data_IF_742227386681
#
_entry.id   IF_742227386681
#
_cell.length_a   1.000
_cell.length_b   1.000
_cell.length_c   1.000
_cell.angle_alpha   90.00
_cell.angle_beta   90.00
_cell.angle_gamma   90.00
#
_symmetry.space_group_name_H-M   'P 1'
#
loop_
_entity.id
_entity.type
_entity.pdbx_description
1 polymer ?
#
# COMPACT_ATOMS: atom_id res chain seq x y z
N UNK A 1 41.70 16.49 -33.25
CA UNK A 1 41.41 17.00 -32.25
C UNK A 1 40.29 16.32 -31.37
N UNK A 2 41.31 15.91 -30.01
CA UNK A 2 40.02 14.79 -29.01
C UNK A 2 39.39 15.39 -28.53
N UNK A 3 37.73 15.15 -28.41
CA UNK A 3 37.12 16.08 -27.21
C UNK A 3 37.12 14.86 -26.05
N UNK A 4 38.46 16.19 -25.34
CA UNK A 4 38.70 15.46 -23.45
C UNK A 4 37.22 15.65 -22.83
N UNK A 5 36.75 14.17 -22.67
CA UNK A 5 35.69 14.23 -21.53
C UNK A 5 35.81 15.18 -20.21
N UNK A 6 35.23 15.75 -20.01
CA UNK A 6 35.17 16.72 -18.67
C UNK A 6 34.94 15.77 -17.41
N UNK A 7 34.38 14.55 -17.33
CA UNK A 7 33.75 13.85 -16.54
C UNK A 7 34.43 13.10 -15.56
N UNK A 8 36.10 13.63 -15.57
CA UNK A 8 36.42 12.94 -15.33
C UNK A 8 37.91 12.59 -13.89
N UNK A 9 37.08 14.24 -13.53
CA UNK A 9 37.05 14.92 -12.28
C UNK A 9 36.34 15.64 -11.18
N UNK A 10 35.07 14.15 -10.97
CA UNK A 10 34.24 14.89 -10.33
C UNK A 10 34.77 13.82 -8.69
N UNK A 11 35.21 14.72 -7.57
CA UNK A 11 35.18 13.94 -6.94
C UNK A 11 34.31 12.72 -6.15
N UNK A 12 34.06 11.56 -6.13
CA UNK A 12 33.10 10.86 -5.36
C UNK A 12 32.01 11.16 -4.85
N UNK A 13 30.77 11.49 -4.90
CA UNK A 13 29.85 12.07 -3.93
C UNK A 13 29.99 10.99 -2.62
N UNK A 14 30.61 11.30 -1.96
CA UNK A 14 30.11 10.62 -0.38
C UNK A 14 29.14 10.60 -0.08
N UNK A 15 27.50 9.83 -0.39
CA UNK A 15 26.63 9.38 0.24
C UNK A 15 26.90 9.41 1.64
N UNK A 16 26.93 10.65 2.91
CA UNK A 16 27.28 9.79 4.12
C UNK A 16 25.84 9.28 4.31
N UNK A 17 26.20 7.90 5.25
CA UNK A 17 24.88 7.33 5.27
C UNK A 17 23.97 8.27 6.53
N UNK A 18 23.00 8.79 6.36
CA UNK A 18 22.07 9.48 7.04
C UNK A 18 22.00 8.48 8.41
N UNK A 19 22.57 9.16 9.19
CA UNK A 19 22.43 8.89 10.95
C UNK A 19 20.66 8.79 10.80
N UNK A 20 20.46 7.39 11.08
CA UNK A 20 19.22 7.55 11.26
C UNK A 20 18.46 7.76 12.39
N UNK A 21 17.99 8.49 13.30
CA UNK A 21 17.32 8.77 14.51
C UNK A 21 17.07 6.99 15.50
N UNK A 22 17.53 6.84 16.37
CA UNK A 22 17.13 5.64 17.06
C UNK A 22 15.52 5.82 17.58
N UNK A 23 15.12 6.72 17.32
CA UNK A 23 13.48 7.20 17.99
C UNK A 23 12.76 6.43 16.51
N UNK A 24 13.56 6.57 15.10
CA UNK A 24 12.42 6.24 14.01
C UNK A 24 13.02 4.74 13.87
N UNK A 25 13.82 4.45 14.27
CA UNK A 25 14.18 3.19 14.13
C UNK A 25 13.28 2.24 15.07
N UNK A 26 13.00 2.65 16.22
CA UNK A 26 11.90 1.86 17.54
C UNK A 26 10.50 1.94 16.72
N UNK A 27 10.22 3.69 16.05
CA UNK A 27 8.86 3.81 15.49
C UNK A 27 8.68 2.32 14.00
N UNK A 28 9.71 2.29 13.41
CA UNK A 28 9.58 1.32 12.34
C UNK A 28 9.48 0.06 12.44
N UNK A 29 10.20 -0.43 13.90
CA UNK A 29 10.57 -1.70 13.94
C UNK A 29 9.10 -2.10 14.62
N UNK A 30 8.35 -1.16 15.59
CA UNK A 30 7.13 -1.65 16.18
C UNK A 30 5.64 -1.63 14.95
N UNK A 31 5.82 -0.35 14.19
CA UNK A 31 5.39 -1.19 12.57
C UNK A 31 4.87 -2.11 11.90
N UNK A 32 6.35 -2.50 11.87
CA UNK A 32 6.69 -4.01 11.21
C UNK A 32 6.34 -4.97 12.25
N UNK A 33 6.29 -4.82 13.48
CA UNK A 33 5.84 -6.06 14.28
C UNK A 33 4.12 -6.15 13.82
N UNK A 34 3.22 -5.09 14.18
CA UNK A 34 1.79 -4.37 13.91
C UNK A 34 1.44 -5.31 12.66
N UNK A 35 2.37 -4.65 11.24
CA UNK A 35 1.72 -5.53 10.13
C UNK A 35 1.97 -6.58 10.34
N UNK A 36 3.07 -7.37 10.65
CA UNK A 36 3.52 -8.53 10.32
C UNK A 36 1.69 -9.31 11.35
N UNK A 37 1.56 -9.11 12.50
CA UNK A 37 0.39 -9.21 13.54
C UNK A 37 -0.83 -9.35 12.42
N UNK A 38 -1.29 -7.90 11.90
CA UNK A 38 -2.14 -8.15 11.06
C UNK A 38 -2.13 -9.21 9.87
N UNK A 39 -0.99 -9.52 9.65
CA UNK A 39 -0.95 -10.75 8.54
C UNK A 39 -1.31 -10.06 6.74
N UNK A 40 -1.53 -11.32 6.24
CA UNK A 40 -2.24 -10.93 4.73
C UNK A 40 -3.78 -10.92 4.60
N UNK A 41 -4.31 -10.78 3.55
CA UNK A 41 -5.82 -11.06 3.31
C UNK A 41 -6.21 -10.39 1.84
N UNK A 42 -5.76 -11.46 0.88
CA UNK A 42 -5.80 -11.57 -0.17
C UNK A 42 -7.18 -11.17 -1.28
N UNK A 43 -8.24 -11.50 -0.25
CA UNK A 43 -9.53 -11.05 -0.33
C UNK A 43 -10.11 -10.01 0.08
N UNK A 44 -8.96 -9.25 0.93
CA UNK A 44 -9.82 -7.92 0.95
C UNK A 44 -9.99 -6.32 -0.12
N UNK A 45 -9.39 -6.88 -1.29
CA UNK A 45 -9.22 -6.17 -2.58
C UNK A 45 -9.50 -6.89 -3.24
N UNK A 46 -10.53 -6.83 -4.67
CA UNK A 46 -11.35 -7.67 -5.19
C UNK A 46 -9.78 -7.46 -6.48
N UNK A 47 -8.71 -7.57 -6.64
CA UNK A 47 -7.56 -7.34 -7.34
C UNK A 47 -7.85 -8.66 -9.42
N UNK A 48 -8.58 -9.09 -8.82
CA UNK A 48 -9.20 -10.18 -10.57
C UNK A 48 -10.65 -9.17 -11.16
N UNK A 49 -11.00 -8.57 -10.52
CA UNK A 49 -12.00 -7.65 -10.68
C UNK A 49 -10.58 -6.37 -11.54
N UNK A 50 -10.12 -5.86 -10.60
CA UNK A 50 -9.18 -4.89 -11.33
C UNK A 50 -8.23 -5.21 -12.44
N UNK A 51 -7.89 -6.40 -12.59
CA UNK A 51 -7.14 -7.14 -13.60
C UNK A 51 -7.98 -7.13 -14.84
N UNK A 52 -9.35 -7.78 -14.94
CA UNK A 52 -9.93 -7.74 -15.77
C UNK A 52 -11.08 -6.58 -16.43
N UNK A 53 -10.84 -5.75 -15.51
CA UNK A 53 -11.60 -4.46 -16.00
C UNK A 53 -10.17 -3.09 -15.99
N UNK A 54 -8.82 -3.65 -16.54
CA UNK A 54 -7.61 -3.17 -17.06
C UNK A 54 -7.11 -1.73 -16.29
N UNK A 55 -7.91 -1.79 -14.89
CA UNK A 55 -7.32 -0.42 -14.09
C UNK A 55 -6.07 -0.08 -13.34
N UNK A 56 -5.04 -0.62 -13.78
CA UNK A 56 -4.04 -0.56 -13.87
C UNK A 56 -3.04 0.80 -13.98
N UNK A 57 -3.85 1.38 -15.50
CA UNK A 57 -3.36 2.67 -15.64
C UNK A 57 -3.78 3.65 -14.18
N UNK A 58 -4.68 3.66 -13.67
CA UNK A 58 -4.82 4.27 -12.81
C UNK A 58 -4.39 4.34 -11.31
N UNK A 59 -3.72 3.03 -11.20
CA UNK A 59 -3.22 2.46 -9.44
C UNK A 59 -1.81 2.72 -10.06
N UNK A 60 -0.94 2.68 -11.12
CA UNK A 60 0.05 2.33 -11.18
C UNK A 60 0.96 2.98 -10.37
N UNK A 61 0.52 4.16 -9.95
CA UNK A 61 1.57 5.08 -9.46
C UNK A 61 1.28 5.11 -7.77
N UNK A 62 0.29 4.58 -7.20
CA UNK A 62 0.23 4.26 -5.73
C UNK A 62 1.11 3.57 -4.92
N UNK A 63 1.67 4.46 -3.92
CA UNK A 63 3.06 3.77 -3.07
C UNK A 63 2.24 3.78 -1.73
N UNK A 64 2.15 2.84 -0.87
CA UNK A 64 1.55 3.16 0.26
C UNK A 64 2.30 3.55 1.11
N UNK A 65 3.97 3.35 1.07
CA UNK A 65 4.89 3.75 1.85
C UNK A 65 5.23 5.37 1.69
N UNK A 66 4.73 5.75 0.27
CA UNK A 66 5.32 7.23 0.26
C UNK A 66 4.16 7.69 -0.85
N UNK A 67 3.02 8.20 -0.04
CA UNK A 67 1.52 9.06 -0.71
C UNK A 67 1.33 9.89 0.37
N UNK A 68 0.76 11.20 -0.27
CA UNK A 68 0.23 11.90 0.75
C UNK A 68 -1.60 12.07 0.78
N UNK A 69 -1.33 12.63 1.54
CA UNK A 69 -3.09 12.17 2.56
C UNK A 69 -4.23 12.05 1.50
N UNK A 70 -3.97 13.25 0.65
CA UNK A 70 -4.84 13.81 -0.62
C UNK A 70 -5.04 12.52 -1.82
N UNK A 71 -3.78 12.25 -2.01
CA UNK A 71 -3.48 11.34 -3.16
C UNK A 71 -4.07 10.03 -2.23
N UNK A 72 -4.09 9.84 -1.01
CA UNK A 72 -4.45 8.35 -0.30
C UNK A 72 -6.01 8.43 -0.77
N UNK A 73 -6.57 9.78 -0.09
CA UNK A 73 -7.92 10.17 -0.50
C UNK A 73 -8.80 9.81 -1.65
N UNK A 74 -7.91 10.33 -2.68
CA UNK A 74 -8.74 9.99 -3.91
C UNK A 74 -8.24 8.52 -4.50
N UNK A 75 -7.33 7.99 -3.92
CA UNK A 75 -7.21 6.62 -4.72
C UNK A 75 -8.46 5.82 -3.48
N UNK A 76 -9.21 6.14 -2.57
CA UNK A 76 -9.98 5.48 -1.98
C UNK A 76 -11.06 5.58 -2.30
N UNK A 77 -11.54 7.23 -2.68
CA UNK A 77 -12.92 7.21 -4.00
C UNK A 77 -12.90 6.97 -5.31
N UNK A 78 -11.69 6.52 -5.39
CA UNK A 78 -11.64 5.91 -6.94
C UNK A 78 -11.77 4.40 -7.12
N UNK A 79 -11.63 3.68 -5.38
CA UNK A 79 -11.53 2.38 -5.51
C UNK A 79 -13.45 1.84 -5.18
N UNK A 80 -13.49 3.50 -4.07
CA UNK A 80 -15.50 3.24 -4.04
C UNK A 80 -16.14 3.86 -5.40
N UNK A 81 -15.65 4.14 -6.36
CA UNK A 81 -16.36 4.66 -7.45
C UNK A 81 -16.24 2.99 -8.61
N UNK A 82 -15.42 2.59 -8.33
CA UNK A 82 -15.49 0.92 -9.03
C UNK A 82 -15.99 -0.23 -8.15
N UNK A 83 -16.84 0.23 -7.02
CA UNK A 83 -17.43 -0.80 -6.85
C UNK A 83 -16.40 -2.07 -5.57
N UNK A 84 -15.03 -1.67 -5.36
CA UNK A 84 -13.83 -2.33 -5.04
C UNK A 84 -14.03 -2.12 -3.47
N UNK A 85 -14.14 -0.89 -2.79
CA UNK A 85 -14.55 -0.89 -1.43
C UNK A 85 -15.61 -0.35 -0.78
N UNK A 86 -15.90 -0.88 -0.04
CA UNK A 86 -17.14 0.00 0.84
C UNK A 86 -16.97 1.71 1.45
N UNK A 87 -17.80 2.15 1.73
CA UNK A 87 -17.63 4.01 1.80
C UNK A 87 -16.74 4.05 3.23
N UNK A 88 -16.59 3.08 4.11
CA UNK A 88 -16.12 3.14 5.43
C UNK A 88 -14.56 3.21 5.22
N UNK A 89 -14.31 1.94 3.82
CA UNK A 89 -12.47 1.92 3.86
C UNK A 89 -12.23 2.83 3.16
N UNK A 90 -13.32 3.79 1.86
CA UNK A 90 -12.74 5.00 1.62
C UNK A 90 -12.43 6.05 2.48
N UNK A 91 -13.40 6.32 3.29
CA UNK A 91 -13.53 7.63 4.08
C UNK A 91 -12.29 7.36 5.50
N UNK A 92 -11.74 6.08 5.55
CA UNK A 92 -10.24 5.76 6.31
C UNK A 92 -9.08 6.01 5.60
N UNK A 93 -9.34 5.81 4.26
CA UNK A 93 -8.04 6.27 3.11
C UNK A 93 -8.07 7.66 3.30
N UNK A 94 -9.17 8.40 3.33
CA UNK A 94 -9.39 9.73 3.20
C UNK A 94 -8.60 10.52 4.88
N UNK A 95 -9.03 9.54 5.52
CA UNK A 95 -8.70 10.48 6.94
C UNK A 95 -7.53 10.11 7.19
N UNK A 96 -6.57 8.92 6.57
CA UNK A 96 -5.10 8.97 7.15
C UNK A 96 -4.42 10.10 7.52
N UNK A 97 -4.13 11.82 7.47
CA UNK A 97 -3.38 11.96 7.65
C UNK A 97 -4.26 13.55 8.39
N UNK A 98 -5.46 13.28 8.53
CA UNK A 98 -5.97 14.40 9.26
C UNK A 98 -5.56 14.90 10.51
N UNK A 99 -4.60 15.29 10.74
CA UNK A 99 -3.94 16.26 11.71
C UNK A 99 -4.69 17.88 11.32
N UNK A 100 -5.63 17.57 12.08
CA UNK A 100 -6.99 18.96 12.47
C UNK A 100 -5.71 20.14 13.01
N UNK A 101 -5.66 21.34 12.54
CA UNK A 101 -5.23 22.25 13.24
C UNK A 101 -6.56 23.24 14.20
N UNK A 102 -6.21 23.93 15.01
CA UNK A 102 -6.66 24.79 15.77
C UNK A 102 -8.31 25.35 15.47
N UNK A 103 -8.33 25.07 13.60
CA UNK A 103 -9.24 25.47 13.16
C UNK A 103 -10.51 24.84 12.20
N UNK A 104 -9.72 23.31 12.12
CA UNK A 104 -10.31 22.25 11.84
C UNK A 104 -10.12 21.71 10.30
N UNK A 105 -8.52 22.47 9.61
CA UNK A 105 -8.13 22.14 8.78
C UNK A 105 -6.92 21.01 8.30
N UNK A 106 -7.10 20.29 7.49
CA UNK A 106 -5.99 19.39 7.45
C UNK A 106 -4.88 20.03 7.41
N UNK A 107 -3.50 19.79 8.29
CA UNK A 107 -2.82 20.56 8.13
C UNK A 107 -1.77 19.17 7.01
N UNK A 108 -1.23 20.10 6.35
CA UNK A 108 -0.02 19.44 5.33
C UNK A 108 -0.95 18.05 4.47
N UNK A 109 -1.85 18.74 3.60
CA UNK A 109 -2.73 17.16 2.60
C UNK A 109 -1.81 17.05 1.66
N UNK A 110 -0.80 17.59 0.76
CA UNK A 110 0.28 17.30 -0.13
C UNK A 110 1.31 16.66 0.51
N UNK A 111 1.97 16.58 1.69
CA UNK A 111 3.13 16.44 2.18
C UNK A 111 2.87 14.75 2.08
N UNK A 112 3.93 14.09 1.56
CA UNK A 112 3.99 12.59 1.24
C UNK A 112 4.06 11.78 2.42
N UNK A 113 3.23 10.63 3.09
CA UNK A 113 3.31 9.70 4.46
C UNK A 113 3.93 8.55 3.83
N UNK A 114 4.21 7.54 5.33
CA UNK A 114 3.81 6.42 5.07
C UNK A 114 2.52 6.32 5.43
N UNK A 115 1.65 5.75 4.47
CA UNK A 115 0.23 5.19 5.07
C UNK A 115 0.29 4.18 6.29
N UNK A 116 0.93 3.03 5.76
CA UNK A 116 1.27 1.81 6.63
C UNK A 116 1.27 2.14 7.67
N UNK A 117 2.80 2.95 8.09
CA UNK A 117 3.27 3.36 9.63
C UNK A 117 1.75 4.00 10.27
N UNK A 118 1.88 4.94 8.93
CA UNK A 118 -0.15 5.89 10.38
C UNK A 118 -1.16 4.41 10.92
N UNK A 119 -1.47 3.79 9.87
CA UNK A 119 -2.67 2.75 10.18
C UNK A 119 -1.99 1.79 11.14
N UNK A 120 -0.92 1.79 11.10
CA UNK A 120 -0.21 1.03 12.33
C UNK A 120 0.11 1.26 13.91
N UNK A 121 0.24 2.75 13.39
CA UNK A 121 0.19 2.94 14.87
C UNK A 121 -1.06 3.37 15.32
N UNK A 122 -2.21 3.85 14.61
CA UNK A 122 -3.77 3.99 14.93
C UNK A 122 -4.17 2.42 15.45
N UNK A 123 -3.68 1.12 15.09
CA UNK A 123 -4.22 0.17 15.11
C UNK A 123 -3.62 0.13 16.47
N UNK A 124 -2.80 -0.12 16.70
CA UNK A 124 -1.68 -0.40 17.96
C UNK A 124 -2.43 0.53 19.22
N UNK A 125 -2.61 1.84 19.07
CA UNK A 125 -3.14 2.38 20.01
C UNK A 125 -4.59 2.06 20.21
N UNK A 126 -5.36 1.37 19.18
CA UNK A 126 -6.74 1.17 19.17
C UNK A 126 -6.60 -0.19 20.00
N UNK A 127 -5.59 -1.31 19.76
CA UNK A 127 -5.39 -2.34 20.07
C UNK A 127 -5.22 -1.91 22.06
N UNK A 128 -4.53 -1.12 22.23
CA UNK A 128 -4.49 -0.56 23.92
C UNK A 128 -5.92 -0.29 24.34
N UNK A 129 -6.30 0.99 23.68
CA UNK A 129 -7.78 1.19 24.16
C UNK A 129 -8.74 0.09 24.34
N UNK A 130 -8.86 -0.88 23.42
CA UNK A 130 -9.81 -1.91 23.66
C UNK A 130 -9.33 -3.14 24.85
N UNK A 131 -8.20 -3.01 25.29
CA UNK A 131 -7.52 -3.69 26.47
C UNK A 131 -8.11 -2.90 27.69
N UNK A 132 -8.58 -1.58 27.92
CA UNK A 132 -8.83 -0.78 29.04
C UNK A 132 -10.42 -0.44 28.72
N UNK A 133 -11.02 -1.21 28.11
CA UNK A 133 -12.46 -1.53 27.48
C UNK A 133 -12.94 -0.47 26.77
N UNK A 134 -12.64 0.23 25.68
CA UNK A 134 -13.04 1.05 24.67
C UNK A 134 -13.67 0.34 23.60
N UNK A 135 -14.86 0.89 23.78
CA UNK A 135 -15.88 0.29 22.47
C UNK A 135 -15.80 1.02 21.20
N UNK A 136 -15.21 2.08 20.93
CA UNK A 136 -15.55 2.85 19.46
C UNK A 136 -14.45 2.27 19.10
N UNK A 137 -13.04 1.72 19.70
CA UNK A 137 -11.97 1.10 19.43
C UNK A 137 -12.05 -0.47 18.65
N UNK A 138 -13.11 -0.81 19.89
CA UNK A 138 -13.15 -2.49 19.82
C UNK A 138 -14.49 -2.29 18.41
N UNK A 139 -15.09 -1.67 18.05
CA UNK A 139 -15.69 -1.56 17.02
C UNK A 139 -15.29 -0.92 15.29
N UNK A 140 -14.24 -0.27 15.80
CA UNK A 140 -13.66 0.38 14.81
C UNK A 140 -12.09 -0.47 14.48
N UNK A 141 -12.02 -1.05 15.06
CA UNK A 141 -10.35 -2.04 14.67
C UNK A 141 -10.40 -2.70 13.31
N UNK A 142 -11.65 -3.98 13.52
CA UNK A 142 -11.59 -4.39 12.31
C UNK A 142 -11.57 -3.40 10.89
N UNK A 143 -12.18 -2.46 10.92
CA UNK A 143 -12.26 -1.51 10.04
C UNK A 143 -10.92 -0.98 9.02
N UNK A 144 -10.09 -0.56 10.40
CA UNK A 144 -8.92 -0.02 10.10
C UNK A 144 -7.62 -1.32 9.60
N UNK A 145 -8.05 -2.30 10.04
CA UNK A 145 -7.03 -3.23 9.83
C UNK A 145 -7.20 -4.07 8.11
N UNK A 146 -8.72 -3.98 7.78
CA UNK A 146 -9.15 -4.00 6.51
C UNK A 146 -8.86 -3.12 5.82
N UNK A 147 -8.63 -2.08 6.06
CA UNK A 147 -8.00 -0.92 5.00
C UNK A 147 -6.64 -1.06 5.12
N UNK A 148 -6.01 -1.56 6.01
CA UNK A 148 -4.45 -2.01 5.87
C UNK A 148 -4.37 -3.40 4.70
N UNK A 149 -4.95 -4.07 4.59
CA UNK A 149 -5.17 -5.21 3.81
C UNK A 149 -5.38 -4.44 2.38
N UNK A 150 -6.49 -3.75 2.32
CA UNK A 150 -6.94 -2.89 1.13
C UNK A 150 -5.59 -2.39 0.21
N UNK A 151 -4.99 -1.19 0.94
CA UNK A 151 -3.59 -0.54 0.69
C UNK A 151 -2.61 -1.70 0.06
N UNK A 152 -2.30 -3.08 0.84
CA UNK A 152 -1.22 -3.99 0.74
C UNK A 152 -1.55 -4.36 -0.28
N UNK A 153 -2.91 -5.02 -0.90
CA UNK A 153 -3.50 -5.34 -1.67
C UNK A 153 -3.04 -4.77 -3.11
N UNK A 154 -3.53 -3.22 -2.94
CA UNK A 154 -3.62 -2.29 -4.03
C UNK A 154 -2.01 -2.16 -4.21
N UNK A 155 -1.06 -1.88 -3.46
CA UNK A 155 0.30 -1.44 -3.98
C UNK A 155 1.07 -3.02 -4.70
N UNK A 156 0.52 -4.18 -4.15
CA UNK A 156 1.13 -5.68 -5.02
C UNK A 156 0.46 -5.70 -6.54
N UNK A 157 -0.82 -5.00 -7.06
CA UNK A 157 -1.32 -4.60 -8.15
C UNK A 157 -1.47 -4.00 -8.66
N UNK A 158 -0.83 -2.66 -8.11
CA UNK A 158 -0.22 -1.26 -8.88
C UNK A 158 1.07 -2.11 -9.29
N UNK A 159 2.19 -2.29 -8.27
CA UNK A 159 3.30 -3.26 -8.96
C UNK A 159 3.39 -4.10 -10.24
N UNK A 160 2.38 -5.29 -10.06
CA UNK A 160 2.55 -6.20 -11.07
C UNK A 160 1.34 -5.71 -12.09
N UNK A 161 0.46 -5.43 -11.36
CA UNK A 161 -0.79 -5.49 -12.28
C UNK A 161 -1.74 -6.62 -12.76
N UNK A 162 -1.37 -8.08 -11.67
CA UNK A 162 -1.86 -9.30 -11.79
C UNK A 162 -2.70 -8.76 -10.71
N UNK A 163 -3.55 -10.04 -10.60
CA UNK A 163 -4.45 -10.39 -9.69
C UNK A 163 -3.48 -11.68 -8.83
N UNK A 164 -3.81 -11.42 -7.46
CA UNK A 164 -3.09 -12.58 -6.77
C UNK A 164 -3.03 -14.31 -7.16
N UNK A 165 -4.32 -14.67 -7.97
CA UNK A 165 -4.79 -15.48 -8.38
C UNK A 165 -3.85 -15.96 -9.98
N UNK A 166 -3.66 -15.28 -10.43
CA UNK A 166 -3.13 -14.56 -12.01
C UNK A 166 -1.34 -14.82 -11.59
N UNK A 167 -0.58 -14.22 -10.32
CA UNK A 167 0.23 -14.33 -9.41
C UNK A 167 0.98 -15.83 -9.19
N UNK A 168 -0.57 -16.11 -8.64
CA UNK A 168 0.12 -18.03 -7.96
C UNK A 168 0.08 -18.98 -9.20
N UNK A 169 -1.19 -18.53 -10.39
CA UNK A 169 -0.61 -19.13 -11.89
C UNK A 169 0.52 -19.23 -11.91
N UNK A 170 1.12 -17.78 -12.52
CA UNK A 170 2.69 -17.28 -13.03
C UNK A 170 3.86 -18.16 -11.93
N UNK A 171 3.52 -18.40 -10.85
CA UNK A 171 4.02 -19.24 -10.03
C UNK A 171 4.88 -20.64 -10.44
N UNK A 172 3.22 -21.15 -10.42
CA UNK A 172 2.76 -22.67 -10.72
C UNK A 172 3.89 -22.93 -12.02
N UNK A 173 3.70 -21.98 -13.26
CA UNK A 173 4.06 -22.59 -14.24
C UNK A 173 6.07 -21.96 -14.21
N UNK A 174 6.22 -21.30 -13.39
CA UNK A 174 7.47 -20.98 -13.27
C UNK A 174 8.13 -22.69 -12.69
N UNK A 175 7.64 -23.05 -11.64
CA UNK A 175 7.76 -24.22 -10.85
C UNK A 175 7.70 -25.40 -11.96
N UNK A 176 7.08 -25.09 -12.99
CA UNK A 176 7.22 -26.24 -14.23
C UNK A 176 5.82 -27.22 -13.69
N UNK A 177 4.59 -26.66 -13.05
CA UNK A 177 3.47 -27.26 -12.95
C UNK A 177 2.81 -27.42 -14.76
N UNK A 178 2.80 -28.38 -15.40
CA UNK A 178 1.55 -28.74 -16.41
C UNK A 178 0.04 -28.47 -15.67
N UNK A 179 -0.33 -27.56 -15.83
CA UNK A 179 -1.50 -26.80 -15.77
C UNK A 179 -2.18 -26.64 -16.99
N UNK A 180 -3.85 -26.94 -17.22
CA UNK A 180 -4.53 -27.21 -18.54
C UNK A 180 -4.96 -25.49 -18.76
N UNK A 181 -5.18 -25.57 -19.87
CA UNK A 181 -5.11 -24.95 -20.61
C UNK A 181 -6.06 -23.61 -20.22
N UNK A 182 -7.41 -24.27 -20.02
CA UNK A 182 -8.55 -24.12 -19.83
C UNK A 182 -8.25 -22.76 -18.15
N UNK A 183 -7.56 -22.90 -17.68
CA UNK A 183 -7.33 -22.22 -16.41
C UNK A 183 -6.44 -21.36 -16.83
N UNK A 184 -5.84 -21.10 -17.87
CA UNK A 184 -4.35 -20.27 -18.48
C UNK A 184 -5.72 -18.73 -18.81
N UNK A 185 -5.18 -17.64 -17.77
CA UNK A 185 -5.84 -16.56 -18.38
C UNK A 185 -5.24 -16.03 -19.95
N UNK A 186 -5.71 -15.08 -20.74
CA UNK A 186 -5.73 -14.58 -21.65
C UNK A 186 -4.48 -14.27 -22.34
N UNK A 187 -3.86 -13.63 -21.40
CA UNK A 187 -2.62 -13.00 -21.66
C UNK A 187 -1.45 -14.08 -21.79
N UNK A 188 -1.48 -15.32 -20.98
CA UNK A 188 -0.64 -16.62 -21.01
C UNK A 188 -0.96 -17.03 -22.44
N UNK A 189 -2.49 -17.47 -22.61
CA UNK A 189 -2.95 -18.21 -24.21
C UNK A 189 -1.90 -17.94 -25.25
N UNK A 190 -1.28 -16.76 -25.49
CA UNK A 190 -0.86 -16.22 -26.68
C UNK A 190 0.69 -16.36 -26.41
N UNK A 191 1.38 -17.35 -25.42
CA UNK A 191 2.74 -17.40 -25.40
C UNK A 191 3.33 -18.60 -25.54
N UNK A 192 2.24 -20.31 -25.78
CA UNK A 192 2.30 -20.73 -25.65
C UNK A 192 2.56 -21.05 -26.96
#
# INVERSE_FOLDING_TARGET
MGMVSRYADMPPVIIKPRLEDPSIKKASANTNRILQEIGENPVALNTLAMEQSKLRPLFKDFDAENVSPEELGDFGKQLLAFGLVDNLTADLMGRAALEFDKDGKITHPDVKINALEFFAKRIDEMQTKVLTGDKYSKLLLPDYIKTVHVMKNLQVFASTGDSYGTMALNKRIKDGEKIKDELLPAKLKSKV
#
